data_IF_100960356085
#
_entry.id   IF_100960356085
#
_cell.length_a   1.000
_cell.length_b   1.000
_cell.length_c   1.000
_cell.angle_alpha   90.00
_cell.angle_beta   90.00
_cell.angle_gamma   90.00
#
_symmetry.space_group_name_H-M   'P 1'
#
loop_
_entity.id
_entity.type
_entity.pdbx_description
1 polymer ?
#
# COMPACT_ATOMS: atom_id res chain seq x y z
N UNK A 1 10.52 -3.57 -2.89
CA UNK A 1 9.13 -2.62 -3.33
C UNK A 1 10.49 -1.96 -4.78
N UNK A 2 9.83 -1.49 -5.83
CA UNK A 2 10.72 -0.88 -6.86
C UNK A 2 11.25 -1.71 -8.34
N UNK A 3 10.11 -3.00 -7.79
CA UNK A 3 10.08 -3.73 -9.08
C UNK A 3 9.26 -3.14 -10.79
N UNK A 4 9.90 -3.73 -11.91
CA UNK A 4 8.97 -3.17 -12.69
C UNK A 4 7.17 -3.46 -12.69
N UNK A 5 6.83 -4.46 -11.63
CA UNK A 5 5.19 -4.61 -11.32
C UNK A 5 4.58 -3.84 -10.18
N UNK A 6 3.67 -3.54 -10.00
CA UNK A 6 2.87 -2.70 -9.17
C UNK A 6 2.73 -3.51 -7.76
N UNK A 7 2.57 -3.44 -6.56
CA UNK A 7 2.42 -4.13 -5.57
C UNK A 7 1.93 -3.44 -4.55
N UNK A 8 0.93 -3.58 -3.73
CA UNK A 8 0.38 -3.02 -2.52
C UNK A 8 0.61 -3.86 -1.52
N UNK A 9 0.77 -3.17 -0.30
CA UNK A 9 1.39 -3.57 0.89
C UNK A 9 0.27 -3.32 1.75
N UNK A 10 0.14 -4.01 3.05
CA UNK A 10 -0.49 -3.58 4.42
C UNK A 10 0.74 -3.75 5.19
N UNK A 11 1.31 -2.37 5.59
CA UNK A 11 2.29 -2.53 6.58
C UNK A 11 2.89 -2.55 7.98
N UNK A 12 1.10 -2.42 8.64
CA UNK A 12 0.78 -3.18 10.08
C UNK A 12 0.59 -4.22 10.25
N UNK A 13 0.55 -5.38 9.34
CA UNK A 13 0.52 -7.00 9.20
C UNK A 13 1.58 -7.68 8.88
N UNK A 14 2.27 -6.92 7.77
CA UNK A 14 3.35 -7.50 7.33
C UNK A 14 4.77 -6.79 7.67
N UNK A 15 5.23 -5.78 6.84
CA UNK A 15 6.72 -5.13 6.61
C UNK A 15 7.00 -4.56 8.07
N UNK A 16 5.88 -3.94 8.91
CA UNK A 16 6.04 -3.42 10.06
C UNK A 16 4.92 -3.89 11.38
N UNK A 17 5.07 -5.41 11.42
CA UNK A 17 3.77 -6.33 12.25
C UNK A 17 4.93 -6.11 13.60
N UNK A 18 6.32 -6.37 13.95
CA UNK A 18 6.81 -6.69 15.16
C UNK A 18 7.65 -5.27 15.88
N UNK A 19 6.70 -3.79 15.36
CA UNK A 19 6.29 -2.75 16.28
C UNK A 19 5.56 -2.60 16.64
N UNK A 20 5.15 -2.08 17.65
CA UNK A 20 4.32 -1.62 18.60
C UNK A 20 3.71 -0.81 18.56
N UNK A 21 1.83 -0.86 18.38
CA UNK A 21 0.90 -0.09 18.05
C UNK A 21 1.18 1.04 17.92
N UNK A 22 1.64 1.93 19.52
CA UNK A 22 2.02 3.17 20.04
C UNK A 22 2.93 3.55 19.33
N UNK A 23 4.18 2.78 18.90
CA UNK A 23 5.02 3.39 18.34
C UNK A 23 4.82 3.78 16.76
N UNK A 24 3.84 3.29 16.33
CA UNK A 24 3.69 2.93 14.89
C UNK A 24 2.68 4.44 14.36
N UNK A 25 1.39 4.20 15.52
CA UNK A 25 0.52 5.48 15.42
C UNK A 25 1.29 6.59 15.82
N UNK A 26 2.81 6.86 16.47
CA UNK A 26 3.38 7.81 17.15
C UNK A 26 3.63 9.10 15.43
N UNK A 27 4.15 8.12 13.91
CA UNK A 27 4.54 8.45 12.97
C UNK A 27 3.79 8.23 11.80
N UNK A 28 2.78 8.16 12.46
CA UNK A 28 1.53 7.87 11.60
C UNK A 28 1.07 6.44 10.60
N UNK A 29 1.64 5.42 11.13
CA UNK A 29 1.37 4.39 10.59
C UNK A 29 0.29 3.45 11.30
N UNK A 30 -1.19 3.73 10.59
CA UNK A 30 -2.19 3.73 11.38
C UNK A 30 -2.51 1.94 10.73
N UNK A 31 -3.73 1.22 11.03
CA UNK A 31 -4.27 0.17 10.58
C UNK A 31 -5.24 0.51 8.99
N UNK A 32 -5.41 1.90 8.75
CA UNK A 32 -5.84 1.76 7.36
C UNK A 32 -5.00 2.38 6.57
N UNK A 33 -3.81 2.52 6.47
CA UNK A 33 -2.60 2.55 5.63
C UNK A 33 -2.51 1.60 4.83
N UNK A 34 -2.66 1.95 3.71
CA UNK A 34 -1.88 0.70 2.20
C UNK A 34 -1.11 2.02 1.78
N UNK A 35 -0.21 0.65 1.58
CA UNK A 35 1.39 1.40 0.75
C UNK A 35 1.20 0.79 -0.35
N UNK A 36 1.46 1.42 -1.70
CA UNK A 36 1.96 1.49 -2.93
C UNK A 36 3.30 1.47 -3.52
N UNK A 37 3.59 0.40 -4.38
CA UNK A 37 4.92 0.95 -5.08
C UNK A 37 4.15 1.05 -6.55
N UNK A 38 4.44 1.61 -7.51
CA UNK A 38 4.02 1.95 -8.97
C UNK A 38 4.94 1.58 -9.50
N UNK A 39 4.49 0.40 -10.45
CA UNK A 39 5.42 -0.15 -11.12
C UNK A 39 5.57 0.65 -13.06
N UNK A 40 5.50 -0.21 -13.75
CA UNK A 40 6.05 0.78 -14.93
C UNK A 40 4.69 0.26 -16.02
N UNK A 41 3.70 -0.35 -15.38
CA UNK A 41 2.56 -0.41 -16.61
C UNK A 41 1.66 0.42 -17.02
N UNK A 42 0.91 0.37 -17.98
CA UNK A 42 0.12 1.54 -18.77
C UNK A 42 -0.48 2.01 -17.53
N UNK A 43 -0.53 4.00 -17.41
CA UNK A 43 -1.51 4.21 -16.55
C UNK A 43 -2.69 4.51 -16.52
N UNK A 44 -3.19 4.47 -17.20
CA UNK A 44 -5.04 3.96 -17.47
C UNK A 44 -5.09 2.73 -17.00
N UNK A 45 -4.39 1.75 -17.32
CA UNK A 45 -4.77 0.51 -16.90
C UNK A 45 -4.69 0.46 -15.06
N UNK A 46 -3.56 0.83 -14.19
CA UNK A 46 -3.67 1.22 -13.37
C UNK A 46 -4.78 1.95 -12.44
N UNK A 47 -4.94 3.08 -12.88
CA UNK A 47 -6.14 3.89 -12.67
C UNK A 47 -7.39 3.37 -12.67
N UNK A 48 -7.79 2.47 -13.77
CA UNK A 48 -8.79 1.42 -13.76
C UNK A 48 -8.89 0.76 -13.13
N UNK A 49 -7.75 0.16 -12.37
CA UNK A 49 -7.75 -1.08 -11.63
C UNK A 49 -8.10 -0.49 -10.07
N UNK A 50 -7.31 0.58 -9.84
CA UNK A 50 -7.73 1.15 -8.74
C UNK A 50 -8.88 1.44 -8.54
N UNK A 51 -9.49 2.33 -9.14
CA UNK A 51 -10.77 2.37 -9.88
C UNK A 51 -12.05 1.66 -9.33
N UNK A 52 -11.92 0.79 -9.92
CA UNK A 52 -12.94 -0.13 -9.79
C UNK A 52 -12.47 -1.56 -8.01
N UNK A 53 -11.18 -1.56 -7.68
CA UNK A 53 -11.19 -1.95 -6.17
C UNK A 53 -11.94 -0.73 -5.22
N UNK A 54 -12.05 1.07 -5.23
CA UNK A 54 -12.29 2.06 -4.85
C UNK A 54 -13.65 1.91 -4.53
N UNK A 55 -14.35 1.92 -6.15
CA UNK A 55 -15.82 1.88 -6.63
C UNK A 55 -17.01 0.64 -6.56
N UNK A 56 -16.26 -0.28 -6.06
CA UNK A 56 -16.55 -1.59 -6.10
C UNK A 56 -17.91 -1.96 -4.91
#
# INVERSE_FOLDING_TARGET
MGGVESLITYPTSQTHADIPVEVRHSYGLTDDLLRLSIGIEDARDLIADLRQALEG
#
